data_IF_684276189474
#
_entry.id   IF_684276189474
#
_cell.length_a   1.000
_cell.length_b   1.000
_cell.length_c   1.000
_cell.angle_alpha   90.00
_cell.angle_beta   90.00
_cell.angle_gamma   90.00
#
_symmetry.space_group_name_H-M   'P 1'
#
loop_
_entity.id
_entity.type
_entity.pdbx_description
1 polymer ?
#
# COMPACT_ATOMS: atom_id res chain seq x y z
N UNK A 1 -1.65 -9.14 -18.18
CA UNK A 1 -1.33 -8.75 -17.47
C UNK A 1 0.04 -9.21 -17.59
N UNK A 2 0.48 -10.37 -17.73
CA UNK A 2 1.77 -11.08 -18.14
C UNK A 2 2.15 -10.89 -19.63
N UNK A 3 1.14 -10.95 -20.40
CA UNK A 3 1.54 -10.59 -21.68
C UNK A 3 1.62 -8.99 -22.16
N UNK A 4 1.59 -8.08 -21.20
CA UNK A 4 1.65 -7.18 -20.98
C UNK A 4 3.16 -6.81 -20.37
N UNK A 5 3.80 -7.63 -19.65
CA UNK A 5 4.77 -7.22 -19.20
C UNK A 5 5.85 -7.98 -20.58
N UNK A 6 5.54 -9.28 -21.01
CA UNK A 6 6.34 -9.80 -22.09
C UNK A 6 6.59 -8.68 -23.35
N UNK A 7 5.48 -7.54 -23.33
CA UNK A 7 5.27 -6.92 -24.43
C UNK A 7 6.30 -5.82 -24.32
N UNK A 8 6.20 -5.10 -23.13
CA UNK A 8 7.34 -4.29 -22.71
C UNK A 8 8.41 -4.51 -22.79
N UNK A 9 9.06 -5.60 -22.26
CA UNK A 9 10.43 -6.69 -22.45
C UNK A 9 10.76 -6.84 -23.99
N UNK A 10 10.30 -6.69 -24.89
CA UNK A 10 9.87 -6.58 -26.38
C UNK A 10 10.95 -5.13 -26.51
N UNK A 11 10.27 -4.20 -25.89
CA UNK A 11 10.78 -2.73 -26.60
C UNK A 11 11.76 -2.61 -25.26
N UNK A 12 12.46 -3.44 -24.83
CA UNK A 12 13.92 -2.77 -24.01
C UNK A 12 14.85 -3.28 -24.53
N UNK A 13 14.71 -3.42 -25.60
CA UNK A 13 15.63 -2.73 -26.48
C UNK A 13 16.35 -1.46 -27.21
N UNK A 14 15.62 -0.84 -26.78
CA UNK A 14 15.23 0.53 -27.64
C UNK A 14 15.11 1.91 -26.47
N UNK A 15 15.33 1.93 -25.19
CA UNK A 15 15.12 2.34 -24.58
C UNK A 15 15.59 2.66 -22.81
N UNK A 16 15.67 3.46 -22.63
CA UNK A 16 16.18 3.79 -20.89
C UNK A 16 14.99 4.31 -20.28
N UNK A 17 13.94 4.13 -20.72
CA UNK A 17 12.67 4.54 -20.31
C UNK A 17 11.86 3.46 -20.26
N UNK A 18 11.97 2.52 -20.60
CA UNK A 18 11.57 1.39 -21.02
C UNK A 18 11.60 0.14 -20.04
N UNK A 19 13.08 0.58 -18.57
CA UNK A 19 13.63 -0.20 -17.51
C UNK A 19 12.50 0.53 -16.62
N UNK A 20 12.32 1.99 -16.58
CA UNK A 20 11.32 2.34 -15.29
C UNK A 20 10.08 1.52 -15.36
N UNK A 21 9.69 1.13 -16.95
CA UNK A 21 8.18 0.67 -16.94
C UNK A 21 8.09 -0.93 -16.56
N UNK A 22 9.38 -1.33 -16.62
CA UNK A 22 9.61 -3.18 -16.29
C UNK A 22 9.84 -3.59 -14.72
N UNK A 23 10.72 -2.16 -13.96
CA UNK A 23 10.48 -2.32 -12.12
C UNK A 23 8.80 -2.28 -11.91
N UNK A 24 8.06 -1.10 -12.99
CA UNK A 24 6.55 -0.67 -12.42
C UNK A 24 5.74 -1.95 -12.73
N UNK A 25 6.24 -2.93 -13.68
CA UNK A 25 5.25 -3.99 -14.20
C UNK A 25 5.28 -5.28 -13.33
N UNK A 26 6.70 -5.78 -13.15
CA UNK A 26 7.34 -6.52 -12.22
C UNK A 26 6.89 -6.30 -10.65
N UNK A 27 6.58 -5.13 -10.20
CA UNK A 27 6.30 -4.60 -8.64
C UNK A 27 4.46 -4.95 -8.80
N UNK A 28 4.11 -4.85 -10.03
CA UNK A 28 2.33 -4.67 -10.25
C UNK A 28 1.62 -6.01 -10.22
N UNK A 29 2.66 -6.98 -11.38
CA UNK A 29 2.62 -8.55 -11.35
C UNK A 29 2.64 -8.67 -9.78
N UNK A 30 4.22 -8.97 -9.42
CA UNK A 30 3.80 -9.17 -7.72
C UNK A 30 2.93 -8.84 -7.05
N UNK A 31 2.66 -8.03 -7.07
CA UNK A 31 1.10 -7.52 -6.13
C UNK A 31 -0.10 -7.74 -6.10
N UNK A 32 -0.42 -8.06 -7.47
CA UNK A 32 -1.57 -9.19 -8.57
C UNK A 32 -1.61 -10.72 -8.10
N UNK A 33 -0.49 -11.44 -7.92
CA UNK A 33 -0.13 -12.72 -7.29
C UNK A 33 -0.27 -13.10 -5.80
N UNK A 34 0.08 -11.63 -5.30
CA UNK A 34 -0.37 -11.56 -3.74
C UNK A 34 -1.76 -11.23 -3.59
N UNK A 35 -2.44 -10.60 -3.84
CA UNK A 35 -3.65 -10.56 -3.69
C UNK A 35 -4.59 -11.38 -4.53
N UNK A 36 -4.36 -12.36 -5.27
CA UNK A 36 -5.05 -14.09 -5.73
C UNK A 36 -4.95 -15.02 -5.35
N UNK A 37 -3.62 -15.41 -4.40
CA UNK A 37 -3.53 -15.74 -3.36
C UNK A 37 -3.96 -15.83 -2.09
N UNK A 38 -4.05 -14.59 -1.17
CA UNK A 38 -5.17 -14.63 -0.44
C UNK A 38 -6.64 -15.00 -0.82
N UNK A 39 -6.66 -14.57 -1.96
CA UNK A 39 -8.59 -14.56 -2.61
C UNK A 39 -8.50 -15.85 -2.75
N UNK A 40 -7.93 -17.26 -2.92
CA UNK A 40 -7.52 -17.96 -3.24
C UNK A 40 -7.57 -18.76 -2.00
N UNK A 41 -6.45 -18.11 -1.08
CA UNK A 41 -6.78 -18.89 0.44
C UNK A 41 -8.38 -18.86 1.47
N UNK A 42 -8.59 -17.51 1.11
CA UNK A 42 -10.32 -17.25 1.78
C UNK A 42 -11.28 -18.15 1.08
N UNK A 43 -11.23 -17.95 -0.33
CA UNK A 43 -12.26 -19.07 -1.00
C UNK A 43 -12.18 -20.40 0.08
N UNK A 44 -11.19 -20.96 -0.07
CA UNK A 44 -10.59 -22.45 0.27
C UNK A 44 -10.88 -22.55 1.80
N UNK A 45 -11.30 -21.66 2.58
CA UNK A 45 -10.84 -21.39 4.15
C UNK A 45 -9.83 -21.94 4.80
N UNK A 46 -8.34 -21.77 4.10
CA UNK A 46 -7.05 -21.45 4.30
C UNK A 46 -6.74 -20.33 4.94
N UNK A 47 -5.58 -20.10 5.67
CA UNK A 47 -5.34 -18.70 6.61
C UNK A 47 -4.24 -18.61 5.23
N UNK A 48 -4.29 -17.22 5.38
CA UNK A 48 -3.94 -16.81 3.94
C UNK A 48 -1.95 -16.25 4.50
N UNK A 49 -1.13 -15.59 3.96
CA UNK A 49 -0.06 -16.15 3.70
C UNK A 49 0.27 -14.59 4.16
N UNK A 50 1.24 -14.38 5.69
CA UNK A 50 1.27 -13.62 6.66
C UNK A 50 1.88 -12.27 5.88
N UNK A 51 2.65 -11.78 4.72
CA UNK A 51 3.67 -11.43 4.57
C UNK A 51 2.54 -9.84 3.84
N UNK A 52 0.89 -11.29 3.16
CA UNK A 52 0.32 -9.78 2.77
C UNK A 52 -0.92 -9.38 3.54
N UNK A 53 -0.95 -10.06 4.53
CA UNK A 53 -1.93 -9.03 5.66
C UNK A 53 -1.61 -8.00 6.00
N UNK A 54 -0.39 -7.64 6.25
CA UNK A 54 0.31 -6.53 7.10
C UNK A 54 0.07 -5.46 6.06
N UNK A 55 0.04 -5.55 4.69
CA UNK A 55 -0.18 -4.09 3.87
C UNK A 55 -1.23 -3.38 3.77
N UNK A 56 -2.40 -3.87 4.90
CA UNK A 56 -3.54 -3.29 4.88
C UNK A 56 -4.46 -2.95 6.37
N UNK A 57 -3.75 -4.14 7.34
CA UNK A 57 -3.92 -4.00 8.64
C UNK A 57 -3.04 -4.28 9.40
N UNK A 58 -2.48 -2.93 9.73
CA UNK A 58 -1.30 -2.73 10.79
C UNK A 58 -2.26 -2.66 11.89
N UNK A 59 -2.27 -3.78 12.54
CA UNK A 59 -2.75 -4.35 13.65
C UNK A 59 -2.21 -3.27 15.24
N UNK A 60 -1.13 -2.69 14.94
CA UNK A 60 -0.10 -1.64 15.65
C UNK A 60 -1.04 -0.52 15.38
N UNK A 61 -2.16 -0.12 14.70
CA UNK A 61 -2.35 1.63 14.43
C UNK A 61 -3.39 1.51 15.46
N UNK A 62 -4.24 0.82 15.75
CA UNK A 62 -5.13 0.71 16.59
C UNK A 62 -4.57 1.27 18.04
N UNK A 63 -3.79 0.28 18.35
CA UNK A 63 -2.82 0.55 19.70
C UNK A 63 -1.98 2.35 19.99
N UNK A 64 -1.57 2.27 18.28
CA UNK A 64 -0.95 3.73 18.24
C UNK A 64 -1.67 4.77 18.15
N UNK A 65 -2.66 4.79 17.62
CA UNK A 65 -3.35 5.52 17.45
C UNK A 65 -4.33 5.91 19.10
N UNK A 66 -4.77 4.80 19.40
CA UNK A 66 -5.19 4.91 21.11
C UNK A 66 -4.17 5.77 22.33
N UNK A 67 -2.56 5.57 21.91
CA UNK A 67 -1.48 6.29 22.99
C UNK A 67 -1.10 7.28 22.51
N UNK A 68 -1.59 7.83 20.71
CA UNK A 68 -1.47 9.11 20.31
C UNK A 68 -2.94 10.06 21.20
N UNK A 69 -3.93 9.37 21.26
CA UNK A 69 -5.32 10.42 21.47
C UNK A 69 -4.98 10.14 23.10
N UNK A 70 -4.74 9.08 23.80
CA UNK A 70 -4.83 9.05 25.54
C UNK A 70 -4.85 10.13 25.71
N UNK A 71 -5.74 10.81 26.71
CA UNK A 71 -4.65 11.84 27.84
C UNK A 71 -4.74 13.32 27.51
N UNK A 72 -5.13 13.35 25.98
CA UNK A 72 -5.52 14.88 25.44
C UNK A 72 -6.81 15.07 25.86
N UNK A 73 -6.59 16.71 25.81
CA UNK A 73 -7.75 17.59 26.27
C UNK A 73 -8.25 18.41 24.65
N UNK A 74 -10.08 18.26 24.65
CA UNK A 74 -10.43 18.63 23.90
C UNK A 74 -10.19 19.70 22.79
N UNK A 75 -9.13 21.04 23.48
CA UNK A 75 -7.86 22.16 22.58
C UNK A 75 -7.08 21.22 21.59
N UNK A 76 -6.54 20.67 22.65
CA UNK A 76 -5.28 19.99 22.06
C UNK A 76 -5.57 18.74 20.83
N UNK A 77 -6.93 18.58 21.08
CA UNK A 77 -7.38 17.27 19.44
C UNK A 77 -7.94 18.44 18.63
N UNK A 78 -8.58 19.25 18.62
CA UNK A 78 -8.74 20.53 18.01
C UNK A 78 -7.87 20.98 17.25
N UNK A 79 -6.70 21.66 18.13
CA UNK A 79 -5.34 21.75 17.59
C UNK A 79 -5.05 20.71 16.22
N UNK A 80 -4.73 19.59 16.67
CA UNK A 80 -3.85 18.53 16.21
C UNK A 80 -5.06 18.47 14.78
N UNK A 81 -6.26 18.30 14.72
CA UNK A 81 -7.35 18.11 13.87
C UNK A 81 -6.90 19.47 12.90
N UNK A 82 -7.28 20.17 13.12
CA UNK A 82 -6.76 21.80 12.21
C UNK A 82 -5.20 21.49 11.70
N UNK A 83 -4.24 21.08 12.30
CA UNK A 83 -2.98 20.71 11.44
C UNK A 83 -2.46 19.75 10.71
N UNK A 84 -3.59 18.46 10.63
CA UNK A 84 -3.75 17.79 9.59
C UNK A 84 -4.33 17.87 8.58
N UNK A 85 -5.83 18.72 8.95
CA UNK A 85 -6.23 19.34 7.33
C UNK A 85 -5.28 20.33 6.96
N UNK A 86 -4.52 21.07 7.62
CA UNK A 86 -3.51 21.98 6.92
C UNK A 86 -2.61 21.44 5.94
N UNK A 87 -1.72 20.26 6.53
CA UNK A 87 -0.79 19.86 5.66
C UNK A 87 -1.34 18.79 4.48
N UNK A 88 -2.65 18.40 4.70
CA UNK A 88 -3.89 17.57 3.83
C UNK A 88 -4.13 18.49 2.55
N UNK A 89 -4.27 19.84 2.83
CA UNK A 89 -5.04 20.79 2.15
C UNK A 89 -3.71 21.26 1.06
N UNK A 90 -2.61 21.54 1.95
CA UNK A 90 -1.21 21.82 1.27
C UNK A 90 -0.31 20.45 0.39
N UNK A 91 -0.56 19.30 0.74
CA UNK A 91 -0.38 18.83 -0.15
C UNK A 91 1.26 18.06 0.16
N UNK A 92 1.16 18.33 1.79
CA UNK A 92 2.83 17.92 2.76
C UNK A 92 2.42 16.92 3.70
N UNK A 93 1.46 16.24 3.41
CA UNK A 93 1.19 15.06 4.27
C UNK A 93 1.77 13.33 3.52
#
# INVERSE_FOLDING_TARGET
>A
MEELHDDIKMHLDLDRESQALMVVCDWELGEARKRDAVDRARVRGEEPPREVEERGLHASIEGDVKNLLEGKTSTELEEMQNQIESQMRSGTA
#
